data_IF_302947872036
#
_entry.id   IF_302947872036
#
_cell.length_a   1.000
_cell.length_b   1.000
_cell.length_c   1.000
_cell.angle_alpha   90.00
_cell.angle_beta   90.00
_cell.angle_gamma   90.00
#
_symmetry.space_group_name_H-M   'P 1'
#
loop_
_entity.id
_entity.type
_entity.pdbx_description
1 polymer ?
#
# COMPACT_ATOMS: atom_id res chain seq x y z
N UNK A 1 -52.79 53.93 0.61
CA UNK A 1 -52.33 52.65 0.70
C UNK A 1 -52.06 51.99 -0.34
N UNK A 2 -50.52 52.39 -1.03
CA UNK A 2 -50.00 51.38 -1.83
C UNK A 2 -49.22 50.78 -1.00
N UNK A 3 -48.98 49.28 -0.91
CA UNK A 3 -48.69 47.95 -0.45
C UNK A 3 -46.79 48.00 -1.08
N UNK A 4 -45.94 48.40 -0.87
CA UNK A 4 -44.85 47.97 -1.55
C UNK A 4 -44.36 46.46 -1.04
N UNK A 5 -44.33 45.93 -2.10
CA UNK A 5 -43.78 44.20 -2.57
C UNK A 5 -42.40 44.46 -2.64
N UNK A 6 -41.96 44.08 -1.52
CA UNK A 6 -40.03 43.95 -1.65
C UNK A 6 -39.76 42.50 -2.35
N UNK A 7 -39.64 42.72 -3.59
CA UNK A 7 -39.10 42.22 -4.51
C UNK A 7 -37.54 41.19 -3.66
N UNK A 8 -37.71 40.52 -3.02
CA UNK A 8 -36.86 39.67 -2.70
C UNK A 8 -35.75 39.04 -3.65
N UNK A 9 -34.67 39.70 -3.87
CA UNK A 9 -33.76 39.35 -4.81
C UNK A 9 -33.02 37.51 -4.47
N UNK A 10 -34.23 36.43 -4.48
CA UNK A 10 -33.61 34.99 -5.03
C UNK A 10 -33.09 34.97 -6.11
N UNK A 11 -31.72 35.37 -5.77
CA UNK A 11 -30.55 34.78 -7.15
C UNK A 11 -30.53 32.90 -6.85
N UNK A 12 -31.07 33.28 -8.54
CA UNK A 12 -31.51 31.44 -8.59
C UNK A 12 -29.98 30.89 -8.76
N UNK A 13 -30.20 29.64 -7.83
CA UNK A 13 -28.60 28.76 -7.54
C UNK A 13 -28.38 28.58 -9.16
N UNK A 14 -27.01 28.56 -9.45
CA UNK A 14 -26.55 28.29 -10.43
C UNK A 14 -26.87 26.58 -10.70
N UNK A 15 -27.81 26.00 -11.53
CA UNK A 15 -28.19 24.80 -11.71
C UNK A 15 -26.79 23.99 -12.26
N UNK A 16 -26.00 24.20 -12.97
CA UNK A 16 -25.16 23.62 -12.74
C UNK A 16 -23.86 23.48 -12.02
N UNK A 17 -23.61 24.44 -11.11
CA UNK A 17 -23.18 23.91 -9.17
C UNK A 17 -23.52 23.27 -9.09
N UNK A 18 -25.03 22.72 -8.71
CA UNK A 18 -25.81 21.79 -8.16
C UNK A 18 -25.21 20.41 -8.97
N UNK A 19 -25.83 19.76 -10.56
CA UNK A 19 -25.22 19.13 -11.00
C UNK A 19 -23.81 18.76 -10.43
N UNK A 20 -22.74 19.48 -10.75
CA UNK A 20 -21.64 19.54 -10.76
C UNK A 20 -21.03 18.71 -8.80
N UNK A 21 -21.96 18.98 -7.81
CA UNK A 21 -21.95 18.74 -6.60
C UNK A 21 -22.63 17.46 -6.33
N UNK A 22 -23.58 17.21 -7.30
CA UNK A 22 -24.11 15.79 -6.63
C UNK A 22 -23.84 14.73 -6.70
N UNK A 23 -24.06 13.63 -5.80
CA UNK A 23 -23.22 12.77 -5.60
C UNK A 23 -23.55 11.42 -6.37
N UNK A 24 -23.16 10.85 -6.98
CA UNK A 24 -23.89 9.14 -7.20
C UNK A 24 -25.05 8.92 -6.98
N UNK A 25 -25.16 8.77 -5.52
CA UNK A 25 -26.54 8.54 -5.02
C UNK A 25 -27.44 9.87 -5.07
N UNK A 26 -27.32 10.89 -4.83
CA UNK A 26 -28.32 11.81 -5.29
C UNK A 26 -28.66 12.12 -7.02
N UNK A 27 -27.83 11.81 -7.95
CA UNK A 27 -28.45 11.41 -9.36
C UNK A 27 -29.60 10.39 -9.58
N UNK A 28 -28.96 8.99 -8.06
CA UNK A 28 -30.08 7.99 -8.75
C UNK A 28 -31.24 8.28 -7.83
N UNK A 29 -31.30 9.06 -6.70
CA UNK A 29 -32.14 9.54 -6.40
C UNK A 29 -33.46 10.71 -6.91
N UNK A 30 -32.69 11.59 -8.11
CA UNK A 30 -33.34 12.09 -8.60
C UNK A 30 -34.00 11.71 -9.96
N UNK A 31 -33.99 10.58 -9.93
CA UNK A 31 -34.31 9.86 -10.93
C UNK A 31 -34.36 10.37 -12.48
N UNK A 32 -33.53 11.16 -12.70
CA UNK A 32 -33.00 11.82 -13.73
C UNK A 32 -32.90 10.95 -15.13
N UNK A 33 -33.78 11.06 -15.98
CA UNK A 33 -33.52 10.14 -17.02
C UNK A 33 -32.12 10.17 -18.09
N UNK A 34 -31.53 11.30 -18.02
CA UNK A 34 -30.39 11.35 -18.95
C UNK A 34 -29.52 10.72 -17.62
N UNK A 35 -29.46 10.44 -16.90
CA UNK A 35 -27.98 10.15 -15.90
C UNK A 35 -28.08 8.95 -15.85
N UNK A 36 -29.79 7.83 -15.56
CA UNK A 36 -29.62 6.59 -15.93
C UNK A 36 -29.68 6.17 -16.91
N UNK A 37 -29.92 6.58 -18.63
CA UNK A 37 -29.47 6.08 -19.46
C UNK A 37 -27.86 6.80 -19.62
N UNK A 38 -26.95 7.40 -19.22
CA UNK A 38 -25.81 7.27 -19.33
C UNK A 38 -25.25 6.40 -18.70
N UNK A 39 -25.43 5.67 -17.19
CA UNK A 39 -24.87 4.74 -15.99
C UNK A 39 -25.23 3.58 -17.07
N UNK A 40 -26.59 3.43 -17.83
CA UNK A 40 -26.86 2.20 -18.10
C UNK A 40 -25.13 2.07 -19.42
N UNK A 41 -25.44 2.95 -20.55
CA UNK A 41 -25.05 3.16 -21.75
C UNK A 41 -23.28 2.66 -20.81
N UNK A 42 -22.64 3.41 -19.66
CA UNK A 42 -21.52 2.66 -19.35
C UNK A 42 -21.46 1.54 -19.07
N UNK A 43 -22.23 0.95 -18.14
CA UNK A 43 -22.10 -0.37 -18.00
C UNK A 43 -21.84 -1.15 -18.93
N UNK A 44 -22.83 -0.97 -20.08
CA UNK A 44 -23.09 -1.84 -21.69
C UNK A 44 -21.93 -1.59 -22.35
N UNK A 45 -21.01 -0.50 -22.23
CA UNK A 45 -19.74 0.07 -22.51
C UNK A 45 -18.63 -1.12 -21.81
N UNK A 46 -18.97 -1.35 -20.08
CA UNK A 46 -17.60 -1.94 -19.48
C UNK A 46 -18.37 -3.44 -20.00
N UNK A 47 -19.27 -3.99 -20.31
CA UNK A 47 -19.48 -5.17 -20.67
C UNK A 47 -18.69 -5.89 -21.62
N UNK A 48 -18.62 -4.91 -22.71
CA UNK A 48 -18.29 -4.72 -24.26
C UNK A 48 -16.93 -5.24 -23.92
N UNK A 49 -16.21 -4.66 -23.44
CA UNK A 49 -14.94 -4.17 -23.14
C UNK A 49 -14.40 -5.59 -22.56
N UNK A 50 -15.48 -6.02 -21.38
CA UNK A 50 -14.68 -7.31 -20.41
C UNK A 50 -15.08 -8.37 -21.87
N UNK A 51 -15.88 -8.61 -22.45
CA UNK A 51 -16.22 -9.71 -23.12
C UNK A 51 -15.10 -9.57 -24.01
N UNK A 52 -14.75 -8.19 -24.82
CA UNK A 52 -14.03 -8.06 -26.41
C UNK A 52 -12.03 -8.69 -25.50
N UNK A 53 -12.07 -8.54 -24.18
CA UNK A 53 -11.09 -9.10 -23.95
C UNK A 53 -11.05 -10.07 -23.52
N UNK A 54 -11.81 -11.12 -23.14
CA UNK A 54 -12.06 -12.21 -22.63
C UNK A 54 -12.19 -13.41 -24.33
N UNK A 55 -12.65 -12.70 -25.58
CA UNK A 55 -12.93 -13.14 -26.73
C UNK A 55 -10.87 -13.02 -27.18
N UNK A 56 -10.69 -11.91 -26.97
CA UNK A 56 -8.85 -11.42 -27.46
C UNK A 56 -8.12 -12.72 -27.07
N UNK A 57 -8.33 -12.74 -25.78
CA UNK A 57 -7.55 -13.89 -25.02
C UNK A 57 -8.06 -15.37 -25.47
N UNK A 58 -9.32 -15.60 -25.79
CA UNK A 58 -9.76 -17.19 -26.44
C UNK A 58 -9.11 -17.00 -27.41
N UNK A 59 -9.13 -16.57 -28.35
CA UNK A 59 -8.59 -16.43 -30.01
C UNK A 59 -6.95 -16.91 -29.99
N UNK A 60 -6.11 -15.72 -28.91
CA UNK A 60 -4.60 -16.02 -28.96
C UNK A 60 -4.66 -17.27 -28.95
N UNK A 61 -5.42 -18.24 -27.68
CA UNK A 61 -5.16 -20.02 -27.75
C UNK A 61 -5.88 -20.56 -28.53
N UNK A 62 -6.83 -20.51 -29.34
CA UNK A 62 -7.34 -21.24 -30.66
C UNK A 62 -6.39 -20.72 -32.04
N UNK A 63 -6.01 -19.47 -32.04
CA UNK A 63 -4.97 -19.39 -33.28
C UNK A 63 -3.51 -20.30 -32.85
N UNK A 64 -3.14 -21.04 -31.75
CA UNK A 64 -1.77 -22.03 -31.79
C UNK A 64 -2.50 -23.31 -32.10
N UNK A 65 -3.31 -23.58 -32.88
CA UNK A 65 -3.93 -25.06 -33.10
C UNK A 65 -3.78 -25.68 -34.45
N UNK A 66 -3.72 -24.85 -35.36
CA UNK A 66 -3.44 -25.14 -36.73
C UNK A 66 -2.43 -25.09 -37.27
N UNK A 67 -1.15 -26.36 -37.22
CA UNK A 67 -0.06 -26.61 -38.30
C UNK A 67 0.04 -27.11 -39.02
N UNK A 68 -0.75 -26.46 -40.60
CA UNK A 68 -0.48 -27.39 -41.61
C UNK A 68 -0.40 -25.82 -42.63
N UNK A 69 0.74 -26.10 -42.93
CA UNK A 69 1.63 -25.61 -44.17
C UNK A 69 1.47 -24.05 -44.54
N UNK A 70 2.39 -23.20 -44.48
CA UNK A 70 4.04 -23.56 -45.66
C UNK A 70 5.38 -22.95 -44.99
N UNK A 71 6.69 -23.58 -44.85
CA UNK A 71 7.72 -23.23 -44.60
C UNK A 71 7.93 -21.71 -45.38
N UNK A 72 8.42 -20.96 -44.41
CA UNK A 72 9.37 -19.99 -44.83
C UNK A 72 10.18 -19.47 -43.07
N UNK A 73 11.64 -19.78 -43.24
CA UNK A 73 12.50 -19.39 -41.80
C UNK A 73 12.04 -18.10 -41.76
N UNK A 74 11.21 -18.76 -40.18
CA UNK A 74 11.07 -17.40 -39.30
C UNK A 74 11.35 -17.93 -38.09
N UNK A 75 12.30 -16.88 -37.26
CA UNK A 75 13.39 -17.52 -36.40
C UNK A 75 12.31 -17.02 -35.33
N UNK A 76 12.66 -18.73 -34.99
CA UNK A 76 11.68 -18.90 -33.32
C UNK A 76 12.00 -17.86 -32.10
N UNK A 77 11.10 -16.88 -32.19
CA UNK A 77 10.54 -16.47 -30.54
C UNK A 77 9.46 -17.36 -30.29
N UNK A 78 10.11 -18.42 -29.83
CA UNK A 78 10.30 -19.13 -28.68
C UNK A 78 9.23 -18.39 -27.56
N UNK A 79 8.12 -17.97 -27.18
CA UNK A 79 7.84 -17.27 -25.69
C UNK A 79 9.07 -18.15 -24.53
N UNK A 80 9.89 -17.46 -24.57
CA UNK A 80 10.64 -17.78 -22.88
C UNK A 80 10.02 -17.45 -22.07
N UNK A 81 8.80 -18.47 -21.83
CA UNK A 81 8.36 -18.56 -20.35
C UNK A 81 9.49 -18.90 -19.74
N UNK A 82 10.35 -17.82 -19.14
CA UNK A 82 11.58 -17.64 -18.65
C UNK A 82 11.28 -18.79 -17.31
N UNK A 83 11.77 -19.72 -17.08
CA UNK A 83 11.36 -20.77 -16.36
C UNK A 83 11.87 -19.73 -15.11
N UNK A 84 10.64 -19.57 -14.12
CA UNK A 84 10.30 -18.53 -12.64
C UNK A 84 11.46 -19.65 -11.95
N UNK A 85 12.55 -19.43 -12.33
CA UNK A 85 13.84 -20.63 -11.33
C UNK A 85 13.29 -20.44 -10.19
N UNK A 86 13.04 -21.05 -9.08
CA UNK A 86 12.86 -21.37 -7.77
C UNK A 86 13.79 -21.20 -6.87
N UNK A 87 14.14 -19.79 -6.72
CA UNK A 87 15.31 -19.04 -6.09
C UNK A 87 15.14 -19.40 -4.95
N UNK A 88 16.14 -20.92 -4.41
CA UNK A 88 16.71 -21.29 -3.29
C UNK A 88 17.65 -20.84 -2.53
N UNK A 89 17.22 -21.33 -1.53
CA UNK A 89 18.41 -20.75 -0.45
C UNK A 89 20.01 -20.92 -0.58
N UNK A 90 20.17 -22.10 -1.12
CA UNK A 90 21.44 -22.84 -1.79
C UNK A 90 22.11 -21.83 -2.86
N UNK A 91 21.56 -21.52 -3.70
CA UNK A 91 22.14 -19.95 -4.58
C UNK A 91 22.55 -19.11 -4.20
N UNK A 92 22.54 -18.61 -2.73
CA UNK A 92 22.17 -17.61 -2.71
C UNK A 92 22.51 -17.89 -0.63
N UNK A 93 24.09 -18.15 -0.75
CA UNK A 93 23.63 -18.86 0.91
C UNK A 93 24.75 -17.10 1.69
N UNK A 94 24.81 -16.00 1.17
CA UNK A 94 24.98 -14.65 1.49
C UNK A 94 23.70 -13.91 2.34
N UNK A 95 22.46 -14.72 1.61
CA UNK A 95 21.37 -14.04 2.26
C UNK A 95 20.84 -14.73 3.80
N UNK A 96 21.38 -14.08 4.69
CA UNK A 96 20.75 -14.55 6.02
C UNK A 96 18.81 -14.13 6.46
N UNK A 97 18.26 -13.35 5.64
CA UNK A 97 16.84 -13.10 6.40
C UNK A 97 15.76 -13.86 4.91
N UNK A 98 16.22 -15.06 4.83
CA UNK A 98 15.45 -16.14 3.71
C UNK A 98 14.36 -15.97 4.11
N UNK A 99 13.83 -16.25 5.44
CA UNK A 99 12.46 -16.65 5.68
C UNK A 99 11.96 -15.47 6.87
N UNK A 100 10.73 -15.19 6.93
CA UNK A 100 9.87 -14.28 7.83
C UNK A 100 10.12 -14.25 9.53
N UNK A 101 10.19 -15.66 10.04
CA UNK A 101 10.63 -16.23 11.32
C UNK A 101 12.21 -16.28 11.35
N UNK A 102 13.12 -15.99 10.18
CA UNK A 102 14.43 -15.69 10.48
C UNK A 102 14.69 -13.90 10.99
N UNK A 103 13.98 -13.22 10.41
CA UNK A 103 13.76 -12.15 10.60
C UNK A 103 13.29 -11.90 12.10
N UNK A 104 12.43 -12.27 12.47
CA UNK A 104 11.95 -11.55 13.81
C UNK A 104 12.51 -12.25 14.60
N UNK A 105 13.46 -13.59 14.63
CA UNK A 105 14.07 -13.84 15.60
C UNK A 105 15.44 -12.77 15.28
N UNK A 106 15.94 -12.39 14.15
CA UNK A 106 16.94 -11.49 14.57
C UNK A 106 16.43 -9.72 14.64
N UNK A 107 15.08 -9.69 15.42
CA UNK A 107 14.32 -8.55 15.42
C UNK A 107 14.56 -9.01 17.30
N UNK A 108 14.35 -9.56 17.37
CA UNK A 108 14.12 -9.76 19.19
C UNK A 108 15.26 -9.88 19.99
N UNK A 109 16.42 -10.49 19.67
CA UNK A 109 17.83 -10.15 19.76
C UNK A 109 18.49 -8.60 19.87
N UNK A 110 17.99 -8.16 18.99
CA UNK A 110 18.20 -6.08 18.78
C UNK A 110 17.38 -5.87 20.03
N UNK A 111 16.71 -5.84 20.55
CA UNK A 111 15.43 -5.52 21.87
C UNK A 111 16.38 -5.54 22.66
N UNK A 112 17.33 -6.77 23.43
CA UNK A 112 17.54 -7.20 24.68
C UNK A 112 19.32 -6.24 24.48
N UNK A 113 19.66 -5.59 23.61
CA UNK A 113 20.83 -4.90 23.80
C UNK A 113 21.10 -3.44 23.57
N UNK A 114 19.81 -2.80 23.88
CA UNK A 114 19.30 -1.59 23.97
C UNK A 114 18.77 -0.62 24.75
N UNK A 115 19.01 -1.38 26.53
CA UNK A 115 18.58 -0.17 27.53
C UNK A 115 19.65 0.32 28.09
N UNK A 116 21.21 0.80 27.72
CA UNK A 116 22.02 1.46 27.84
C UNK A 116 22.52 2.71 26.51
N UNK A 117 22.25 3.95 26.57
CA UNK A 117 23.42 4.88 25.83
C UNK A 117 22.03 5.68 25.20
N UNK A 118 21.67 6.50 25.70
CA UNK A 118 21.51 8.09 24.88
C UNK A 118 20.39 8.16 23.78
N UNK A 119 19.15 8.99 24.30
CA UNK A 119 18.62 9.46 23.22
C UNK A 119 18.76 10.18 21.74
N UNK A 120 19.00 8.78 20.40
CA UNK A 120 19.75 8.62 19.46
C UNK A 120 18.68 10.01 18.77
N UNK A 121 19.53 10.95 17.79
CA UNK A 121 19.14 11.72 17.38
C UNK A 121 18.06 10.94 16.33
N UNK A 122 16.77 11.88 15.93
CA UNK A 122 15.83 11.36 15.30
C UNK A 122 15.54 12.14 14.57
N UNK A 123 15.43 11.25 13.15
CA UNK A 123 14.15 11.74 11.67
C UNK A 123 15.43 11.66 10.82
N UNK A 124 16.15 12.83 10.99
CA UNK A 124 16.45 13.86 9.68
C UNK A 124 18.12 13.30 9.36
N UNK A 125 19.21 13.40 10.29
CA UNK A 125 20.42 13.18 10.36
C UNK A 125 20.50 11.80 9.92
N UNK A 126 19.68 10.85 10.25
CA UNK A 126 19.73 9.41 9.60
C UNK A 126 19.69 9.33 7.89
N UNK A 127 18.56 9.67 7.62
CA UNK A 127 17.82 9.45 6.39
C UNK A 127 19.11 10.40 5.36
N UNK A 128 19.91 11.45 5.82
CA UNK A 128 20.79 12.35 4.89
C UNK A 128 22.30 11.35 5.12
N UNK A 129 22.46 10.24 5.70
CA UNK A 129 23.74 9.28 5.97
C UNK A 129 23.54 8.00 5.17
N UNK A 130 22.22 7.85 4.39
CA UNK A 130 22.19 7.05 3.27
C UNK A 130 22.25 5.55 4.09
N UNK A 131 21.46 5.73 5.91
CA UNK A 131 21.01 4.63 6.58
C UNK A 131 20.15 3.84 6.95
N UNK A 132 19.57 2.77 6.43
CA UNK A 132 18.24 2.10 5.91
C UNK A 132 18.17 1.89 7.46
N UNK A 133 17.03 2.36 7.71
CA UNK A 133 16.73 2.49 9.41
C UNK A 133 15.29 1.27 9.43
N UNK A 134 14.54 1.46 8.27
CA UNK A 134 13.15 1.16 8.03
C UNK A 134 12.75 -0.50 7.85
N UNK A 135 13.57 -1.04 6.45
CA UNK A 135 13.48 -2.29 5.86
C UNK A 135 14.72 -2.67 5.71
N UNK A 136 15.02 -2.67 7.15
CA UNK A 136 16.76 -3.72 7.46
C UNK A 136 16.82 -5.19 7.14
N UNK A 137 15.37 -5.69 6.51
CA UNK A 137 15.18 -7.14 5.97
C UNK A 137 15.52 -7.43 4.54
N UNK A 138 15.82 -6.15 3.69
CA UNK A 138 16.24 -5.71 2.50
C UNK A 138 17.51 -6.41 2.05
N UNK A 139 17.70 -7.41 1.49
CA UNK A 139 19.09 -8.39 1.21
C UNK A 139 19.35 -7.74 -0.24
N UNK A 140 20.45 -7.58 -0.47
CA UNK A 140 21.31 -8.23 -1.61
C UNK A 140 21.76 -9.69 -2.05
N UNK A 141 22.23 -10.00 -3.39
CA UNK A 141 22.29 -10.85 -3.40
C UNK A 141 23.76 -11.41 -2.67
N UNK A 142 24.45 -10.35 -2.47
CA UNK A 142 26.06 -10.29 -1.60
C UNK A 142 25.72 -10.45 -0.07
N UNK A 143 24.43 -10.29 -0.24
CA UNK A 143 24.31 -10.54 1.81
C UNK A 143 24.03 -8.95 2.40
N UNK A 144 24.48 -7.83 1.53
CA UNK A 144 24.47 -6.60 1.86
C UNK A 144 23.29 -5.76 2.45
N UNK A 145 22.83 -5.22 3.32
CA UNK A 145 21.78 -4.58 3.52
C UNK A 145 21.37 -3.33 2.63
N UNK A 146 20.24 -3.39 1.85
CA UNK A 146 19.96 -2.22 0.98
C UNK A 146 19.97 -1.15 1.67
N UNK A 147 20.25 -0.54 0.96
CA UNK A 147 21.20 1.40 1.70
C UNK A 147 19.44 2.17 1.66
N UNK A 148 19.69 3.49 2.62
CA UNK A 148 18.58 4.33 2.67
C UNK A 148 17.74 4.79 1.31
N UNK A 149 18.65 5.15 0.79
CA UNK A 149 18.28 5.55 -0.59
C UNK A 149 17.43 4.79 -1.95
N UNK A 150 17.91 3.70 -2.01
CA UNK A 150 17.25 2.29 -2.42
C UNK A 150 16.27 2.06 -1.98
N UNK A 151 15.97 2.12 -0.55
CA UNK A 151 14.63 1.92 0.16
C UNK A 151 14.08 3.01 -0.08
N UNK A 152 14.31 4.11 -0.19
CA UNK A 152 14.03 4.73 -0.54
C UNK A 152 12.83 5.10 -1.66
N UNK A 153 13.60 4.32 -2.95
CA UNK A 153 13.12 4.37 -4.54
C UNK A 153 12.22 3.46 -4.51
N UNK A 154 12.37 2.00 -3.75
CA UNK A 154 11.48 1.14 -3.66
C UNK A 154 10.04 1.41 -3.12
N UNK A 155 9.83 2.62 -2.62
CA UNK A 155 8.93 2.89 -1.50
C UNK A 155 7.96 3.68 -2.79
N UNK A 156 8.82 4.73 -3.64
CA UNK A 156 8.28 5.67 -4.57
C UNK A 156 7.72 5.17 -5.72
N UNK A 157 8.46 3.56 -6.05
CA UNK A 157 8.18 2.98 -6.96
C UNK A 157 6.81 1.90 -6.56
N UNK A 158 6.53 1.79 -5.21
CA UNK A 158 5.45 0.92 -4.63
C UNK A 158 4.36 1.88 -4.75
N UNK A 159 4.58 3.46 -3.88
CA UNK A 159 3.22 3.92 -4.34
C UNK A 159 2.82 4.16 -5.60
N UNK A 160 4.04 4.56 -6.69
CA UNK A 160 3.49 4.53 -8.06
C UNK A 160 2.73 3.27 -8.66
N UNK A 161 2.97 2.27 -7.97
CA UNK A 161 2.14 0.82 -8.78
C UNK A 161 0.72 1.03 -7.57
N UNK A 162 0.46 1.42 -6.63
CA UNK A 162 -0.36 1.87 -5.98
C UNK A 162 -1.34 2.95 -6.44
N UNK A 163 -1.01 3.80 -7.58
CA UNK A 163 -1.64 4.48 -8.12
C UNK A 163 -2.07 3.86 -9.54
N UNK A 164 -1.47 2.94 -10.31
CA UNK A 164 -1.45 2.20 -11.06
C UNK A 164 -2.90 1.32 -11.03
N UNK A 165 -2.75 0.52 -9.88
CA UNK A 165 -3.77 -0.26 -9.47
C UNK A 165 -5.14 0.54 -9.10
N UNK A 166 -5.19 1.75 -8.23
CA UNK A 166 -6.47 2.60 -8.39
C UNK A 166 -6.83 2.87 -9.06
N UNK A 167 -6.20 3.31 -10.70
CA UNK A 167 -6.61 3.58 -12.28
C UNK A 167 -7.15 2.14 -13.09
N UNK A 168 -6.40 1.26 -12.74
CA UNK A 168 -6.66 -0.31 -13.68
C UNK A 168 -7.70 -0.66 -13.05
N UNK A 169 -7.84 -0.95 -11.68
CA UNK A 169 -8.61 -1.85 -10.97
C UNK A 169 -9.24 -1.03 -9.90
N UNK A 170 -10.60 -0.01 -10.13
CA UNK A 170 -10.90 0.77 -9.40
C UNK A 170 -12.26 -0.26 -8.26
N UNK A 171 -12.57 -1.53 -8.83
CA UNK A 171 -13.67 -1.94 -7.85
C UNK A 171 -12.63 -2.85 -7.01
N UNK A 172 -11.58 -3.25 -7.48
CA UNK A 172 -10.80 -4.30 -6.45
C UNK A 172 -9.73 -3.37 -5.63
N UNK A 173 -9.60 -2.35 -5.51
CA UNK A 173 -8.75 -1.58 -4.50
C UNK A 173 -9.15 -1.98 -3.10
N UNK A 174 -8.52 -3.02 -2.01
CA UNK A 174 -8.99 -3.42 -0.63
C UNK A 174 -8.68 -2.52 0.31
N UNK A 175 -9.58 -2.15 1.14
CA UNK A 175 -9.74 -1.59 2.26
C UNK A 175 -8.32 -1.94 3.24
N UNK A 176 -7.46 -3.06 3.26
CA UNK A 176 -6.73 -3.36 3.92
C UNK A 176 -5.78 -3.76 2.41
N UNK A 177 -4.42 -4.36 2.62
CA UNK A 177 -3.69 -4.97 1.91
C UNK A 177 -3.63 -6.31 1.59
N UNK A 178 -3.64 -7.06 3.27
CA UNK A 178 -4.34 -8.44 3.50
C UNK A 178 -5.62 -8.71 2.85
N UNK A 179 -6.34 -7.83 2.23
CA UNK A 179 -7.58 -7.94 1.76
C UNK A 179 -7.35 -8.04 0.26
N UNK A 180 -6.71 -7.86 -0.13
CA UNK A 180 -6.40 -8.01 -1.66
C UNK A 180 -6.23 -8.96 -2.61
N UNK A 181 -7.16 -8.83 -4.08
CA UNK A 181 -7.57 -9.79 -4.72
C UNK A 181 -5.72 -10.11 -5.19
N UNK A 182 -6.02 -11.62 -5.67
CA UNK A 182 -5.01 -12.46 -5.89
C UNK A 182 -4.55 -11.42 -7.27
N UNK A 183 -4.79 -11.13 -8.00
CA UNK A 183 -5.11 -10.15 -9.79
C UNK A 183 -3.89 -9.02 -8.79
N UNK A 184 -4.57 -8.39 -7.91
CA UNK A 184 -3.75 -7.33 -7.31
C UNK A 184 -2.43 -7.54 -6.67
N UNK A 185 -2.50 -8.07 -5.68
CA UNK A 185 -0.93 -9.41 -5.74
C UNK A 185 -0.56 -9.26 -6.32
N UNK A 186 -0.28 -10.03 -7.26
CA UNK A 186 0.31 -10.25 -8.27
C UNK A 186 1.18 -9.43 -9.45
N UNK A 187 0.14 -8.96 -9.61
CA UNK A 187 0.62 -7.17 -10.39
C UNK A 187 1.32 -6.97 -9.51
N UNK A 188 1.05 -6.42 -8.20
CA UNK A 188 2.18 -5.34 -7.51
C UNK A 188 3.41 -6.42 -7.34
N UNK A 189 3.71 -7.39 -7.21
CA UNK A 189 4.64 -8.20 -6.92
C UNK A 189 5.63 -8.48 -8.07
N UNK A 190 4.77 -8.36 -9.56
CA UNK A 190 5.29 -8.57 -10.75
C UNK A 190 6.34 -6.99 -10.94
N UNK A 191 5.28 -6.16 -10.52
CA UNK A 191 5.83 -4.73 -10.73
C UNK A 191 6.82 -4.39 -10.04
N UNK A 192 7.13 -4.81 -8.58
CA UNK A 192 7.94 -4.64 -7.90
C UNK A 192 9.45 -5.39 -8.13
N UNK A 193 9.27 -7.10 -8.23
CA UNK A 193 10.59 -7.55 -8.77
C UNK A 193 11.16 -7.10 -10.31
N UNK A 194 10.20 -6.49 -11.34
CA UNK A 194 10.78 -6.08 -12.27
C UNK A 194 11.44 -4.99 -12.13
N UNK A 195 11.31 -3.49 -11.00
CA UNK A 195 12.16 -2.55 -10.74
C UNK A 195 13.63 -3.04 -9.50
N UNK A 196 12.96 -3.79 -8.33
CA UNK A 196 13.57 -3.81 -7.62
C UNK A 196 13.97 -5.70 -7.34
N UNK A 197 14.79 -6.45 -8.20
CA UNK A 197 15.04 -7.53 -8.27
C UNK A 197 15.42 -8.43 -6.37
N UNK A 198 16.29 -7.72 -6.03
CA UNK A 198 16.50 -7.99 -4.45
C UNK A 198 15.23 -8.12 -3.56
N UNK A 199 14.02 -8.05 -3.83
CA UNK A 199 13.32 -8.16 -3.01
C UNK A 199 12.33 -9.71 -3.52
N UNK A 200 13.02 -10.18 -4.53
CA UNK A 200 12.63 -11.37 -4.96
C UNK A 200 13.02 -12.51 -3.99
N UNK A 201 14.09 -12.03 -3.31
CA UNK A 201 15.48 -13.25 -2.50
C UNK A 201 14.93 -13.54 -0.80
N UNK A 202 13.52 -13.85 -1.25
CA UNK A 202 12.68 -14.03 0.03
C UNK A 202 11.45 -15.08 -0.14
N UNK A 203 11.55 -16.20 0.61
CA UNK A 203 10.35 -17.36 0.84
C UNK A 203 9.14 -16.92 1.02
N UNK A 204 7.56 -17.78 -0.02
CA UNK A 204 6.78 -16.78 -0.13
C UNK A 204 6.59 -15.31 -0.67
N UNK A 205 6.99 -14.81 -0.61
CA UNK A 205 7.10 -13.25 -1.15
C UNK A 205 6.83 -12.41 -0.46
N UNK A 206 7.99 -12.78 1.47
CA UNK A 206 7.41 -12.14 2.53
C UNK A 206 7.93 -10.84 2.80
N UNK A 207 9.10 -10.63 2.02
CA UNK A 207 10.15 -9.11 1.51
C UNK A 207 9.00 -7.68 1.37
N UNK A 208 8.56 -8.29 -0.06
CA UNK A 208 7.24 -7.45 -0.54
C UNK A 208 5.74 -7.33 -0.27
N UNK A 209 5.35 -8.48 0.47
CA UNK A 209 4.40 -7.94 1.12
C UNK A 209 4.41 -8.00 2.73
N UNK A 210 5.37 -7.80 3.33
CA UNK A 210 5.44 -6.80 4.49
C UNK A 210 5.74 -5.26 3.84
N UNK A 211 6.64 -4.80 3.27
CA UNK A 211 6.85 -3.73 2.78
C UNK A 211 5.64 -3.05 2.13
N UNK A 212 4.80 -4.05 1.19
CA UNK A 212 3.41 -3.34 0.80
C UNK A 212 2.72 -3.13 1.88
N UNK A 213 2.57 -4.07 2.95
CA UNK A 213 1.64 -3.84 4.19
C UNK A 213 1.90 -2.75 4.66
N UNK A 214 3.33 -2.07 5.15
CA UNK A 214 3.59 -0.85 5.72
C UNK A 214 3.24 0.34 5.19
N UNK A 215 3.75 0.17 3.64
CA UNK A 215 3.45 1.24 2.87
C UNK A 215 2.09 1.54 2.28
N UNK A 216 1.48 0.78 2.32
CA UNK A 216 -0.19 0.94 2.23
C UNK A 216 -1.38 1.66 2.91
N UNK A 217 -1.02 1.58 4.10
CA UNK A 217 -2.03 1.84 5.11
C UNK A 217 -1.99 3.31 5.25
N UNK A 218 -1.26 3.98 5.32
CA UNK A 218 -0.43 5.50 4.72
C UNK A 218 -1.46 5.88 3.26
N UNK A 219 -0.94 4.98 2.68
CA UNK A 219 -1.16 5.54 1.13
C UNK A 219 -2.34 5.92 0.70
N UNK A 220 -3.27 4.85 1.42
CA UNK A 220 -4.51 4.49 1.43
C UNK A 220 -5.76 5.33 1.84
N UNK A 221 -5.01 5.82 3.20
CA UNK A 221 -6.03 6.65 4.29
C UNK A 221 -5.40 8.25 3.06
N UNK A 222 -4.19 8.39 2.55
CA UNK A 222 -4.30 9.74 1.85
C UNK A 222 -4.95 9.63 1.01
N UNK A 223 -5.55 8.46 -0.14
CA UNK A 223 -5.13 8.51 -1.50
C UNK A 223 -6.48 8.38 -2.06
N UNK A 224 -7.87 7.71 -0.67
CA UNK A 224 -8.89 6.64 -0.84
C UNK A 224 -9.78 7.64 -0.03
N UNK A 225 -9.79 7.42 1.49
CA UNK A 225 -10.33 8.11 2.39
C UNK A 225 -10.52 9.23 2.59
N UNK A 226 -9.21 10.38 2.51
CA UNK A 226 -9.59 11.52 2.33
C UNK A 226 -10.15 11.86 1.05
N UNK A 227 -10.19 11.54 -0.03
CA UNK A 227 -10.86 12.17 -1.14
C UNK A 227 -12.16 12.11 -1.10
N UNK A 228 -12.58 10.64 -0.63
CA UNK A 228 -14.15 10.46 -0.10
C UNK A 228 -14.84 11.92 0.88
N UNK A 229 -14.11 12.35 1.49
CA UNK A 229 -14.38 13.54 2.33
C UNK A 229 -14.30 15.01 2.06
N UNK A 230 -13.18 14.66 1.44
CA UNK A 230 -12.57 16.13 -0.03
C UNK A 230 -13.11 16.64 -1.07
N UNK A 231 -14.39 16.23 -1.14
CA UNK A 231 -15.30 17.24 -2.54
C UNK A 231 -15.51 18.20 -2.08
N UNK A 232 -15.07 18.66 -0.98
CA UNK A 232 -15.75 20.56 -0.36
C UNK A 232 -13.88 20.47 -0.58
N UNK A 233 -13.95 21.57 -1.42
CA UNK A 233 -12.51 22.83 -1.28
C UNK A 233 -11.10 22.35 -1.76
N UNK A 234 -10.87 22.73 -3.06
CA UNK A 234 -9.01 23.34 -3.34
C UNK A 234 -8.66 22.03 -3.83
N UNK A 235 -8.04 22.10 -5.19
CA UNK A 235 -6.94 21.84 -6.08
C UNK A 235 -5.79 22.10 -5.14
N UNK A 236 -4.95 21.55 -4.39
CA UNK A 236 -3.52 21.92 -3.98
C UNK A 236 -2.45 21.34 -4.09
N UNK A 237 -1.86 21.21 -4.99
CA UNK A 237 -0.41 20.55 -5.35
C UNK A 237 -0.22 19.52 -4.42
N UNK A 238 0.46 18.33 -4.95
CA UNK A 238 1.05 17.40 -4.27
C UNK A 238 1.98 17.57 -4.63
N UNK A 239 2.67 18.61 -3.72
CA UNK A 239 4.35 18.92 -3.05
C UNK A 239 4.55 17.73 -2.03
N UNK A 240 4.89 16.72 -2.90
CA UNK A 240 5.64 15.65 -1.69
C UNK A 240 6.95 17.01 -0.94
N UNK A 241 6.45 17.83 0.36
CA UNK A 241 7.69 17.98 0.93
C UNK A 241 7.91 16.81 2.09
N UNK A 242 8.53 16.04 0.99
CA UNK A 242 9.85 15.09 1.81
C UNK A 242 11.11 16.26 1.51
N UNK A 243 11.22 17.26 1.89
CA UNK A 243 12.14 18.76 1.92
C UNK A 243 13.18 18.22 1.91
N UNK A 244 13.82 17.42 1.08
CA UNK A 244 15.50 17.54 1.02
C UNK A 244 16.10 18.99 1.01
N UNK A 245 16.63 18.95 2.30
CA UNK A 245 17.33 19.99 2.89
C UNK A 245 18.46 20.08 1.91
N UNK A 246 18.99 20.19 1.06
CA UNK A 246 19.91 20.33 -0.13
C UNK A 246 21.08 21.73 0.60
N UNK A 247 21.61 20.62 1.07
CA UNK A 247 22.86 21.57 2.56
C UNK A 247 23.81 22.59 0.82
N UNK A 248 23.46 23.54 0.70
CA UNK A 248 24.24 24.40 0.21
C UNK A 248 25.87 24.81 1.34
N UNK A 249 26.97 25.03 0.71
CA UNK A 249 27.68 25.35 2.02
C UNK A 249 27.83 26.70 2.46
N UNK A 250 27.81 27.39 3.94
CA UNK A 250 27.71 28.60 4.29
C UNK A 250 28.89 29.14 4.07
N UNK A 251 28.68 30.29 2.78
CA UNK A 251 29.86 31.43 2.99
C UNK A 251 29.28 32.54 3.06
N UNK A 252 30.48 33.19 3.67
CA UNK A 252 30.73 34.59 3.98
C UNK A 252 30.33 34.84 4.90
N UNK A 253 30.99 35.36 5.96
CA UNK A 253 30.20 36.62 7.21
C UNK A 253 29.98 37.96 6.70
N UNK A 254 28.84 38.35 7.31
CA UNK A 254 28.90 39.86 7.60
C UNK A 254 28.44 40.32 9.11
N UNK A 255 29.46 41.20 9.64
CA UNK A 255 29.48 41.20 10.85
C UNK A 255 28.42 42.55 11.51
N UNK A 256 28.04 42.13 12.73
CA UNK A 256 27.93 42.94 13.95
C UNK A 256 27.12 44.47 13.41
N UNK A 257 25.95 44.71 14.51
CA UNK A 257 25.68 45.57 15.20
C UNK A 257 24.43 45.61 15.67
N UNK A 258 24.64 46.00 17.10
CA UNK A 258 23.44 45.58 18.33
C UNK A 258 22.31 46.44 18.77
N UNK A 259 21.18 45.59 18.82
CA UNK A 259 20.26 46.43 19.97
C UNK A 259 19.11 44.78 20.36
N UNK A 260 19.46 44.85 21.90
CA UNK A 260 18.51 43.89 23.29
C UNK A 260 16.88 44.57 22.36
N UNK A 261 16.08 44.16 21.92
CA UNK A 261 14.60 43.75 22.19
C UNK A 261 14.34 42.38 22.97
N UNK A 262 14.37 42.23 24.46
CA UNK A 262 13.08 41.85 24.98
C UNK A 262 12.25 41.03 24.67
N UNK A 263 12.44 40.02 23.68
CA UNK A 263 10.71 38.88 23.53
C UNK A 263 10.40 37.98 24.73
N UNK A 264 9.69 38.81 25.67
CA UNK A 264 9.29 37.20 26.73
C UNK A 264 8.53 36.09 26.14
N UNK A 265 9.11 34.57 26.70
CA UNK A 265 8.70 33.68 25.96
C UNK A 265 7.39 33.03 26.94
N UNK A 266 5.98 33.40 26.09
CA UNK A 266 4.93 32.54 26.96
C UNK A 266 4.57 31.55 26.70
N UNK A 267 5.32 31.26 27.86
CA UNK A 267 4.80 30.11 28.66
C UNK A 267 3.31 29.48 28.50
N UNK A 268 2.54 28.86 27.70
CA UNK A 268 1.39 28.29 27.72
C UNK A 268 1.58 27.44 28.60
N UNK A 269 1.06 27.19 29.49
CA UNK A 269 0.71 26.54 30.98
C UNK A 269 -0.43 25.39 30.12
N UNK A 270 -0.10 23.86 29.51
CA UNK A 270 -1.31 23.20 29.07
C UNK A 270 -1.61 22.53 30.43
N UNK A 271 -2.51 23.18 31.34
CA UNK A 271 -2.99 22.59 32.59
C UNK A 271 -3.16 20.95 32.46
N UNK A 272 -2.52 20.64 33.53
CA UNK A 272 -2.25 18.85 33.45
C UNK A 272 -3.91 18.47 34.15
N UNK A 273 -4.44 18.23 33.19
CA UNK A 273 -6.08 17.71 34.92
C UNK A 273 -5.46 16.24 35.09
N UNK A 274 -5.34 16.11 35.78
CA UNK A 274 -5.16 14.64 36.63
C UNK A 274 -6.86 13.76 35.69
N UNK A 275 -6.76 13.31 35.30
CA UNK A 275 -7.81 12.13 35.00
C UNK A 275 -7.90 10.65 35.97
N UNK A 276 -8.86 10.77 37.31
CA UNK A 276 -9.21 10.10 38.27
C UNK A 276 -9.44 9.00 37.58
N UNK A 277 -8.42 8.03 38.52
CA UNK A 277 -9.06 6.75 38.21
C UNK A 277 -10.75 6.44 37.89
N UNK A 278 -10.58 5.72 37.04
CA UNK A 278 -12.17 4.74 36.77
C UNK A 278 -11.50 3.20 36.74
N UNK A 279 -11.14 2.46 37.93
CA UNK A 279 -11.13 1.04 38.20
C UNK A 279 -11.85 0.53 37.28
N UNK A 280 -12.16 -0.18 36.06
CA UNK A 280 -13.17 -1.03 36.01
C UNK A 280 -12.74 -2.15 36.15
N UNK A 281 -13.67 -2.82 36.97
CA UNK A 281 -13.45 -4.06 37.97
C UNK A 281 -12.54 -5.26 36.52
N UNK A 282 -12.27 -6.20 37.16
CA UNK A 282 -12.06 -7.41 36.91
C UNK A 282 -13.19 -8.10 36.88
N UNK A 283 -14.01 -8.74 35.72
CA UNK A 283 -14.79 -9.70 35.56
C UNK A 283 -13.96 -10.66 35.26
N UNK A 284 -14.51 -12.10 36.73
CA UNK A 284 -14.29 -12.85 35.95
C UNK A 284 -14.37 -13.82 34.90
N UNK A 285 -13.06 -14.37 33.99
CA UNK A 285 -13.30 -14.97 33.36
C UNK A 285 -14.01 -16.62 33.83
N UNK A 286 -14.55 -16.82 33.12
CA UNK A 286 -15.61 -18.04 33.49
C UNK A 286 -14.51 -19.60 33.09
N UNK A 287 -14.50 -20.20 33.81
CA UNK A 287 -14.29 -22.05 33.59
C UNK A 287 -13.50 -22.09 32.36
N UNK A 288 -12.44 -22.59 32.00
CA UNK A 288 -12.11 -23.83 30.88
C UNK A 288 -13.56 -25.08 31.47
N UNK A 289 -13.94 -25.22 29.96
CA UNK A 289 -14.76 -26.15 29.65
C UNK A 289 -13.63 -27.46 29.42
N UNK A 290 -14.42 -29.01 29.55
CA UNK A 290 -13.70 -29.95 29.43
C UNK A 290 -13.45 -29.76 27.77
N UNK A 291 -11.86 -29.87 27.58
CA UNK A 291 -11.90 -31.29 26.22
C UNK A 291 -12.28 -32.28 25.91
N UNK A 292 -12.97 -32.34 24.91
CA UNK A 292 -13.64 -33.75 24.46
C UNK A 292 -12.36 -34.64 24.45
N UNK A 293 -12.22 -35.91 25.33
CA UNK A 293 -11.55 -36.83 24.66
C UNK A 293 -11.17 -37.70 23.67
N UNK A 294 -9.92 -37.09 22.78
CA UNK A 294 -9.95 -37.88 21.61
C UNK A 294 -9.54 -39.19 21.89
N UNK A 295 -10.57 -39.86 21.05
CA UNK A 295 -11.02 -41.50 21.01
C UNK A 295 -10.06 -41.87 20.15
N UNK A 296 -8.65 -42.89 20.93
CA UNK A 296 -7.33 -43.41 20.87
C UNK A 296 -7.91 -44.61 19.84
N UNK A 297 -7.97 -44.40 18.59
CA UNK A 297 -8.37 -45.65 17.89
C UNK A 297 -7.42 -46.31 17.67
N UNK A 298 -8.27 -48.04 17.86
CA UNK A 298 -6.28 -48.84 18.02
C UNK A 298 -6.09 -49.52 16.67
N UNK A 299 -4.64 -49.49 16.46
CA UNK A 299 -4.19 -49.52 15.18
C UNK A 299 -4.73 -50.96 14.70
N UNK A 300 -6.04 -51.62 13.87
CA UNK A 300 -6.20 -52.54 12.85
C UNK A 300 -4.98 -53.24 12.81
N UNK A 301 -5.08 -54.60 13.54
CA UNK A 301 -4.08 -55.50 13.19
C UNK A 301 -4.31 -56.48 11.98
N UNK A 302 -3.89 -56.27 10.95
CA UNK A 302 -4.30 -56.94 9.43
C UNK A 302 -2.53 -57.87 9.65
N UNK A 303 -3.00 -59.06 10.31
CA UNK A 303 -2.57 -60.51 10.09
C UNK A 303 -3.46 -60.50 8.64
N UNK A 304 -2.56 -61.35 7.53
CA UNK A 304 -3.17 -62.64 6.79
C UNK A 304 -2.59 -62.43 5.49
N UNK A 305 -1.90 -63.19 5.42
CA UNK A 305 -1.80 -64.50 4.54
C UNK A 305 -0.82 -64.27 3.01
N UNK A 306 -0.09 -64.11 3.01
CA UNK A 306 0.51 -64.88 1.58
C UNK A 306 0.88 -66.16 1.84
N UNK A 307 0.75 -67.24 1.71
CA UNK A 307 1.82 -68.91 1.04
C UNK A 307 2.22 -68.42 -0.22
#
# INVERSE_FOLDING_TARGET
MISSLNNSGYSAPNFLSVISSASHVDLIASNNPVYLNLLQSHNTLFEQHRQLRMQTVSSALQSSRNPSALTLSTPSLTPSAAPTELINDTTFPSIRLWTRDNFNKSQSNKKTTTMNGKAGARGSVRAAKDINVMHLYVEHEDGTVATGREVREMRKTQRSIFRQIKNSFPTELPSTWGAASIAVIKYHRDKMYSAHPCLRLCTSHWKVSLMATDAYSSWYTKNVKNTAAVNQSSDEDDSDDDAESSSAPPSSARSTSAAPSVKVPSKRNRTFVPSTLCKKGRTASPDPSPVPQEEVIPPSSTDSIIS
#
